data_IF_207471138557
#
_entry.id   IF_207471138557
#
_cell.length_a   1.000
_cell.length_b   1.000
_cell.length_c   1.000
_cell.angle_alpha   90.00
_cell.angle_beta   90.00
_cell.angle_gamma   90.00
#
_symmetry.space_group_name_H-M   'P 1'
#
loop_
_entity.id
_entity.type
_entity.pdbx_description
1 polymer ?
#
# COMPACT_ATOMS: atom_id res chain seq x y z
N UNK A 1 -7.86 43.54 20.93
CA UNK A 1 -6.25 43.04 21.29
C UNK A 1 -6.97 42.37 22.56
N UNK A 2 -6.57 40.79 22.48
CA UNK A 2 -6.42 40.18 23.27
C UNK A 2 -7.58 38.41 22.98
N UNK A 3 -6.05 37.68 22.72
CA UNK A 3 -7.25 36.18 22.37
C UNK A 3 -6.13 35.41 23.35
N UNK A 4 -6.40 34.84 24.03
CA UNK A 4 -5.06 34.28 24.95
C UNK A 4 -4.88 32.50 24.96
N UNK A 5 -3.41 32.71 24.99
CA UNK A 5 -2.86 31.33 24.56
C UNK A 5 -3.32 30.51 25.76
N UNK A 6 -4.20 29.25 25.27
CA UNK A 6 -3.93 28.15 26.48
C UNK A 6 -2.23 27.71 26.06
N UNK A 7 -2.16 27.89 27.03
CA UNK A 7 -0.80 26.49 27.17
C UNK A 7 -1.04 25.76 28.40
N UNK A 8 -1.32 24.59 27.82
CA UNK A 8 -2.03 23.44 28.89
C UNK A 8 -0.63 22.58 28.29
N UNK A 9 0.15 22.49 28.75
CA UNK A 9 1.32 21.48 29.05
C UNK A 9 1.02 20.44 29.60
N UNK A 10 0.70 19.64 28.78
CA UNK A 10 0.41 18.32 28.94
C UNK A 10 1.51 17.56 29.10
N UNK A 11 1.78 16.83 30.08
CA UNK A 11 2.80 16.07 30.81
C UNK A 11 2.70 14.78 29.88
N UNK A 12 3.35 14.63 28.75
CA UNK A 12 3.29 13.53 28.31
C UNK A 12 3.77 12.02 29.24
N UNK A 13 3.34 10.65 29.13
CA UNK A 13 3.75 9.64 29.43
C UNK A 13 5.03 9.66 29.39
N UNK A 14 6.06 9.31 29.97
CA UNK A 14 7.29 8.91 29.28
C UNK A 14 7.36 7.26 29.77
N UNK A 15 6.82 6.37 29.01
CA UNK A 15 7.27 5.23 29.06
C UNK A 15 6.68 4.74 27.69
N UNK A 16 7.14 4.83 26.36
CA UNK A 16 6.96 4.15 25.44
C UNK A 16 7.64 2.89 25.48
N UNK A 17 6.85 1.93 25.50
CA UNK A 17 7.91 0.38 25.43
C UNK A 17 8.79 -0.03 24.63
N UNK A 18 10.00 0.23 24.91
CA UNK A 18 11.37 -0.62 24.16
C UNK A 18 11.12 -1.55 22.71
N UNK A 19 10.90 -0.90 21.38
CA UNK A 19 11.12 -2.01 20.69
C UNK A 19 11.77 -3.11 20.61
N UNK A 20 12.17 -3.78 21.43
CA UNK A 20 13.23 -4.40 21.52
C UNK A 20 12.74 -6.31 21.57
N UNK A 21 11.67 -6.58 21.64
CA UNK A 21 11.33 -7.67 21.56
C UNK A 21 10.09 -8.14 20.46
N UNK A 22 11.13 -7.90 19.11
CA UNK A 22 10.67 -8.47 17.89
C UNK A 22 10.38 -10.07 18.11
N UNK A 23 9.56 -10.77 18.30
CA UNK A 23 9.39 -11.44 17.87
C UNK A 23 10.08 -12.39 16.78
N UNK A 24 10.95 -13.35 17.27
CA UNK A 24 11.44 -13.89 15.81
C UNK A 24 9.96 -14.22 15.25
N UNK A 25 9.62 -13.76 14.07
CA UNK A 25 8.47 -14.27 12.57
C UNK A 25 9.01 -15.92 12.24
N UNK A 26 8.96 -16.63 13.35
CA UNK A 26 9.02 -18.25 12.83
C UNK A 26 8.37 -18.28 12.13
N UNK A 27 8.51 -18.49 10.57
CA UNK A 27 7.87 -19.01 9.31
C UNK A 27 7.92 -20.38 9.44
N UNK A 28 7.28 -20.77 10.14
CA UNK A 28 7.19 -22.37 10.11
C UNK A 28 7.10 -23.06 8.51
N UNK A 29 8.36 -23.42 7.19
CA UNK A 29 7.90 -24.24 6.31
C UNK A 29 6.96 -23.24 5.33
N UNK A 30 5.94 -22.20 5.32
CA UNK A 30 5.63 -21.34 4.50
C UNK A 30 6.06 -20.82 3.44
N UNK A 31 7.82 -20.74 3.62
CA UNK A 31 8.79 -20.33 2.74
C UNK A 31 8.89 -21.31 1.36
N UNK A 32 8.52 -22.39 1.38
CA UNK A 32 8.28 -23.35 0.41
C UNK A 32 7.01 -23.25 -0.51
N UNK A 33 5.88 -22.63 0.08
CA UNK A 33 4.60 -22.37 -0.28
C UNK A 33 4.72 -21.16 -1.38
N UNK A 34 5.74 -20.23 -0.72
CA UNK A 34 5.27 -18.58 -1.63
C UNK A 34 5.90 -18.76 -2.87
N UNK A 35 6.99 -19.41 -3.43
CA UNK A 35 7.04 -19.01 -4.89
C UNK A 35 5.73 -19.40 -5.87
N UNK A 36 5.13 -20.65 -5.38
CA UNK A 36 3.79 -21.42 -5.99
C UNK A 36 3.16 -20.82 -6.02
N UNK A 37 2.48 -19.82 -4.81
CA UNK A 37 1.63 -19.13 -4.49
C UNK A 37 1.92 -17.55 -5.41
N UNK A 38 3.08 -17.18 -5.67
CA UNK A 38 3.51 -16.01 -6.99
C UNK A 38 3.02 -16.34 -7.79
N UNK A 39 2.92 -17.20 -7.93
CA UNK A 39 2.89 -18.23 -9.86
C UNK A 39 1.74 -18.08 -10.12
N UNK A 40 0.95 -18.72 -9.12
CA UNK A 40 -0.60 -19.02 -9.72
C UNK A 40 -1.28 -17.57 -9.37
N UNK A 41 -0.85 -16.91 -8.58
CA UNK A 41 -1.72 -14.93 -8.77
C UNK A 41 -1.12 -14.47 -9.78
N UNK A 42 0.08 -14.23 -10.85
CA UNK A 42 0.66 -13.77 -11.54
C UNK A 42 0.14 -14.55 -13.03
N UNK A 43 -0.04 -15.64 -12.96
CA UNK A 43 -1.03 -16.61 -13.73
C UNK A 43 -2.62 -16.14 -13.69
N UNK A 44 -3.42 -16.34 -12.60
CA UNK A 44 -4.63 -15.94 -12.59
C UNK A 44 -4.80 -14.20 -12.80
N UNK A 45 -3.76 -13.55 -12.42
CA UNK A 45 -3.91 -12.00 -13.35
C UNK A 45 -3.70 -11.67 -14.49
N UNK A 46 -2.88 -12.95 -15.07
CA UNK A 46 -2.44 -12.88 -16.95
C UNK A 46 -3.86 -12.99 -17.87
N UNK A 47 -4.49 -14.19 -16.78
CA UNK A 47 -5.91 -14.62 -17.57
C UNK A 47 -7.00 -13.67 -16.66
N UNK A 48 -7.11 -12.96 -15.93
CA UNK A 48 -8.12 -11.73 -15.50
C UNK A 48 -8.07 -10.70 -16.45
N UNK A 49 -6.62 -10.08 -16.17
CA UNK A 49 -6.40 -8.80 -16.78
C UNK A 49 -6.86 -8.43 -18.03
N UNK A 50 -7.27 -7.10 -18.10
CA UNK A 50 -8.00 -6.94 -19.45
C UNK A 50 -6.89 -6.53 -20.49
N UNK A 51 -6.69 -7.50 -21.14
CA UNK A 51 -5.42 -7.40 -22.49
C UNK A 51 -6.02 -5.86 -23.59
N UNK A 52 -6.94 -5.56 -23.44
CA UNK A 52 -7.11 -4.42 -24.24
C UNK A 52 -6.43 -2.44 -23.74
N UNK A 53 -5.50 -2.25 -23.91
CA UNK A 53 -5.01 -1.34 -23.44
C UNK A 53 -5.94 0.33 -24.26
N UNK A 54 -6.50 0.24 -25.32
CA UNK A 54 -7.64 0.97 -25.68
C UNK A 54 -8.70 0.86 -24.40
N UNK A 55 -9.28 0.67 -23.86
CA UNK A 55 -10.22 0.34 -22.96
C UNK A 55 -9.91 0.95 -22.14
N UNK A 56 -8.39 0.62 -21.40
CA UNK A 56 -7.86 1.13 -19.88
C UNK A 56 -7.43 2.76 -20.39
N UNK A 57 -7.08 2.98 -21.65
CA UNK A 57 -6.97 4.73 -22.21
C UNK A 57 -8.55 5.47 -22.07
N UNK A 58 -9.68 4.88 -22.57
CA UNK A 58 -10.71 5.60 -22.45
C UNK A 58 -11.32 5.86 -21.48
N UNK A 59 -11.18 4.51 -19.84
CA UNK A 59 -11.44 4.84 -18.72
C UNK A 59 -10.45 6.12 -18.27
N UNK A 60 -9.10 6.11 -18.37
CA UNK A 60 -8.28 7.18 -18.07
C UNK A 60 -8.52 8.44 -18.43
N UNK A 61 -9.03 8.89 -19.82
CA UNK A 61 -9.53 9.76 -20.33
C UNK A 61 -10.54 10.60 -19.88
N UNK A 62 -11.48 9.66 -19.24
CA UNK A 62 -12.46 10.13 -18.49
C UNK A 62 -11.99 10.63 -17.14
N UNK A 63 -11.17 10.60 -16.40
CA UNK A 63 -10.53 11.01 -15.28
C UNK A 63 -9.29 11.91 -15.31
N UNK A 64 -8.92 11.74 -16.52
CA UNK A 64 -7.31 12.58 -16.46
C UNK A 64 -7.55 13.14 -18.69
N UNK A 65 -6.76 14.17 -18.33
CA UNK A 65 -6.69 14.72 -19.35
C UNK A 65 -5.51 13.42 -20.62
N UNK A 66 -5.94 13.67 -21.91
CA UNK A 66 -5.40 12.69 -23.06
C UNK A 66 -3.95 12.51 -23.10
N UNK A 67 -3.19 13.80 -22.61
CA UNK A 67 -1.84 13.84 -22.22
C UNK A 67 -1.30 12.68 -21.20
N UNK A 68 -2.17 12.61 -20.41
CA UNK A 68 -1.48 11.50 -19.62
C UNK A 68 -1.87 10.14 -19.38
N UNK A 69 -2.54 9.68 -20.00
CA UNK A 69 -3.44 8.52 -21.14
C UNK A 69 -2.64 7.54 -22.01
N UNK A 70 -1.14 8.62 -22.64
CA UNK A 70 -0.29 7.53 -23.46
C UNK A 70 0.15 6.55 -23.06
N UNK A 71 0.11 5.34 -23.29
CA UNK A 71 1.14 4.45 -22.13
C UNK A 71 2.65 4.32 -23.53
N UNK A 72 3.76 4.64 -23.38
CA UNK A 72 4.97 4.54 -24.05
C UNK A 72 5.26 3.00 -24.04
#
# INVERSE_FOLDING_TARGET
MASSCFSTSRPLPASLPRPGQARPWSFPHAVGALPLVVVALVLTAALVAPEQPEQLAALCERHNGPAACRVW
#
